data_IF_176552677041
#
_entry.id   IF_176552677041
#
_cell.length_a   1.000
_cell.length_b   1.000
_cell.length_c   1.000
_cell.angle_alpha   90.00
_cell.angle_beta   90.00
_cell.angle_gamma   90.00
#
_symmetry.space_group_name_H-M   'P 1'
#
loop_
_entity.id
_entity.type
_entity.pdbx_description
1 polymer ?
#
# COMPACT_ATOMS: atom_id res chain seq x y z
N UNK A 1 14.06 24.96 -15.12
CA UNK A 1 14.26 23.64 -15.38
C UNK A 1 13.53 23.09 -16.06
N UNK A 2 13.17 22.95 -17.79
CA UNK A 2 12.04 21.96 -18.12
C UNK A 2 12.30 20.61 -17.78
N UNK A 3 11.87 19.88 -16.70
CA UNK A 3 11.96 18.53 -16.33
C UNK A 3 11.31 17.55 -17.85
N UNK A 4 12.55 16.49 -18.17
CA UNK A 4 11.66 16.07 -19.25
C UNK A 4 11.16 14.43 -18.79
N UNK A 5 10.10 14.47 -19.44
CA UNK A 5 9.12 13.21 -18.79
C UNK A 5 9.66 12.02 -18.16
N UNK A 6 10.94 11.43 -19.32
CA UNK A 6 11.56 10.44 -18.56
C UNK A 6 12.77 10.92 -17.28
N UNK A 7 12.90 11.70 -17.49
CA UNK A 7 13.84 12.64 -15.77
C UNK A 7 12.50 12.25 -14.80
N UNK A 8 11.71 12.50 -14.73
CA UNK A 8 10.54 12.75 -14.00
C UNK A 8 9.99 11.47 -13.82
N UNK A 9 9.60 10.55 -14.64
CA UNK A 9 9.20 8.69 -14.19
C UNK A 9 10.29 8.32 -13.59
N UNK A 10 11.67 9.04 -13.84
CA UNK A 10 12.88 7.97 -13.14
C UNK A 10 13.01 8.29 -11.95
N UNK A 11 12.78 9.45 -11.78
CA UNK A 11 12.48 10.15 -10.13
C UNK A 11 11.73 9.70 -9.59
N UNK A 12 10.61 9.55 -9.81
CA UNK A 12 9.51 8.83 -9.21
C UNK A 12 9.81 7.40 -9.28
N UNK A 13 10.13 6.65 -9.81
CA UNK A 13 10.72 5.05 -9.36
C UNK A 13 11.56 4.92 -8.61
N UNK A 14 12.54 5.46 -8.54
CA UNK A 14 13.71 5.88 -7.61
C UNK A 14 13.20 6.13 -6.22
N UNK A 15 12.25 7.31 -6.00
CA UNK A 15 11.75 7.51 -4.80
C UNK A 15 10.96 6.58 -4.23
N UNK A 16 9.95 5.61 -5.23
CA UNK A 16 9.39 4.59 -5.07
C UNK A 16 9.91 3.22 -4.27
N UNK A 17 10.87 2.68 -5.50
CA UNK A 17 11.98 1.73 -4.85
C UNK A 17 12.15 2.14 -3.74
N UNK A 18 13.01 3.25 -2.99
CA UNK A 18 13.38 3.86 -2.02
C UNK A 18 13.40 3.48 -0.76
N UNK A 19 11.35 4.43 -1.28
CA UNK A 19 10.76 3.95 -0.09
C UNK A 19 10.16 2.24 0.42
N UNK A 20 9.83 1.74 -0.71
CA UNK A 20 10.04 0.53 -0.77
C UNK A 20 10.70 -0.89 -0.29
N UNK A 21 11.92 -0.32 -0.27
CA UNK A 21 13.42 -0.83 0.49
C UNK A 21 13.51 -0.01 1.33
N UNK A 22 12.53 0.68 2.29
CA UNK A 22 12.86 1.25 3.62
C UNK A 22 11.83 0.80 4.37
N UNK A 23 10.68 0.54 3.64
CA UNK A 23 9.36 -0.42 4.31
C UNK A 23 9.99 -2.18 4.69
N UNK A 24 10.41 -2.62 3.70
CA UNK A 24 10.96 -3.97 3.67
C UNK A 24 11.77 -4.22 4.73
N UNK A 25 12.90 -3.22 4.37
CA UNK A 25 14.02 -3.73 5.40
C UNK A 25 13.56 -2.89 7.42
N UNK A 26 13.12 -2.58 7.37
CA UNK A 26 12.03 -2.48 8.63
C UNK A 26 11.71 -3.14 9.15
N UNK A 27 10.60 -3.83 8.06
CA UNK A 27 9.57 -5.47 8.18
C UNK A 27 10.87 -6.40 8.63
N UNK A 28 12.21 -6.54 8.45
CA UNK A 28 13.41 -7.12 8.22
C UNK A 28 13.75 -8.26 7.23
N UNK A 29 13.25 -7.55 5.88
CA UNK A 29 13.66 -7.95 5.10
C UNK A 29 15.37 -7.62 4.51
N UNK A 30 16.06 -8.34 4.16
CA UNK A 30 17.22 -8.55 3.62
C UNK A 30 17.83 -7.51 3.03
N UNK A 31 18.35 -5.96 3.29
CA UNK A 31 19.09 -4.75 2.34
C UNK A 31 19.68 -3.77 3.23
N UNK A 32 20.25 -2.50 2.56
CA UNK A 32 20.84 -1.89 2.93
C UNK A 32 20.15 -0.46 3.18
N UNK A 33 19.16 -0.42 3.07
CA UNK A 33 18.36 0.48 3.11
C UNK A 33 18.09 1.58 4.39
N UNK A 34 18.09 2.49 4.55
CA UNK A 34 17.36 3.56 5.83
C UNK A 34 16.46 2.81 6.38
N UNK A 35 15.92 3.04 7.68
CA UNK A 35 14.32 3.03 8.26
C UNK A 35 14.18 3.80 7.53
N UNK A 36 12.19 2.78 7.61
CA UNK A 36 11.21 3.77 7.40
C UNK A 36 11.26 4.88 8.56
N UNK A 37 10.20 5.63 7.83
CA UNK A 37 10.33 7.14 8.58
C UNK A 37 9.04 6.46 10.28
N UNK A 38 9.81 6.44 11.06
CA UNK A 38 9.27 6.49 12.55
C UNK A 38 7.90 6.70 12.88
N UNK A 39 7.41 8.26 12.05
CA UNK A 39 5.91 8.61 12.17
C UNK A 39 4.85 8.07 11.27
N UNK A 40 5.25 6.93 10.76
CA UNK A 40 4.54 6.73 9.59
C UNK A 40 4.41 5.00 10.05
N UNK A 41 2.93 4.06 9.90
CA UNK A 41 2.76 2.83 9.83
C UNK A 41 3.06 2.34 8.93
N UNK A 42 4.08 1.06 8.57
CA UNK A 42 3.62 0.21 7.33
C UNK A 42 2.61 -0.94 7.33
N UNK A 43 1.78 -0.35 6.35
CA UNK A 43 0.93 -0.97 5.83
C UNK A 43 1.72 -2.93 5.19
N UNK A 44 1.46 -3.59 5.40
CA UNK A 44 1.78 -5.02 4.83
C UNK A 44 1.07 -5.21 3.47
N UNK A 45 0.06 -5.83 3.48
CA UNK A 45 -0.69 -5.24 2.50
C UNK A 45 -0.69 -4.65 1.35
N UNK A 46 -0.47 -3.22 1.55
CA UNK A 46 -0.62 -2.22 0.69
C UNK A 46 1.12 -2.32 0.24
N UNK A 47 2.02 -2.59 0.66
CA UNK A 47 3.08 -2.57 0.79
C UNK A 47 3.49 -4.33 -0.43
N UNK A 48 3.15 -5.54 -0.05
CA UNK A 48 2.64 -6.46 -1.46
C UNK A 48 2.38 -6.02 -2.45
N UNK A 49 1.10 -5.50 -2.60
CA UNK A 49 0.42 -4.81 -3.94
C UNK A 49 1.72 -4.18 -4.79
N UNK A 50 2.02 -3.20 -3.76
CA UNK A 50 3.29 -2.10 -4.71
C UNK A 50 4.37 -2.96 -4.78
N UNK A 51 4.68 -3.52 -4.21
CA UNK A 51 6.30 -4.70 -4.67
C UNK A 51 5.25 -5.47 -6.08
N UNK A 52 4.42 -6.61 -6.42
CA UNK A 52 3.76 -6.82 -7.36
C UNK A 52 3.74 -6.32 -8.61
N UNK A 53 3.79 -4.36 -8.46
CA UNK A 53 3.30 -3.63 -9.34
C UNK A 53 4.91 -3.03 -10.16
N UNK A 54 5.36 -1.90 -8.74
CA UNK A 54 6.55 -1.25 -8.72
C UNK A 54 7.82 -2.23 -8.49
N UNK A 55 7.80 -2.86 -7.28
CA UNK A 55 8.83 -3.66 -7.25
C UNK A 55 9.42 -4.32 -8.37
N UNK A 56 8.90 -4.68 -9.40
CA UNK A 56 9.68 -5.34 -10.50
C UNK A 56 10.48 -4.45 -11.16
N UNK A 57 10.72 -3.66 -11.10
CA UNK A 57 11.83 -2.74 -11.29
C UNK A 57 12.94 -3.14 -10.28
N UNK A 58 13.05 -4.01 -9.52
CA UNK A 58 14.21 -4.20 -8.98
C UNK A 58 13.78 -5.78 -8.09
N UNK A 59 14.60 -6.61 -9.10
CA UNK A 59 14.27 -8.12 -8.98
C UNK A 59 14.86 -8.58 -7.18
N UNK A 60 16.26 -8.10 -7.21
CA UNK A 60 16.29 -7.98 -5.41
C UNK A 60 15.24 -7.51 -4.64
N UNK A 61 15.08 -6.61 -4.65
CA UNK A 61 13.45 -5.86 -4.13
C UNK A 61 12.44 -7.33 -3.88
N UNK A 62 12.32 -7.39 -5.10
CA UNK A 62 10.98 -8.76 -5.35
C UNK A 62 11.06 -10.04 -4.37
N UNK A 63 13.05 -10.29 -4.77
CA UNK A 63 13.06 -11.45 -4.37
C UNK A 63 13.32 -11.90 -3.10
N UNK A 64 13.74 -10.90 -2.51
CA UNK A 64 14.16 -10.89 -0.95
C UNK A 64 12.85 -10.53 0.08
N UNK A 65 11.84 -9.42 -0.64
CA UNK A 65 10.29 -9.72 -0.17
C UNK A 65 9.55 -10.86 -0.08
N UNK A 66 9.78 -11.81 -1.30
CA UNK A 66 8.94 -12.91 -1.64
C UNK A 66 9.62 -13.72 -0.21
N UNK A 67 11.53 -13.64 0.11
CA UNK A 67 12.07 -15.21 0.81
C UNK A 67 11.20 -14.47 2.09
N UNK A 68 11.43 -13.54 2.50
CA UNK A 68 10.64 -13.03 4.09
C UNK A 68 9.05 -13.52 4.04
N UNK A 69 8.31 -13.41 2.95
CA UNK A 69 6.66 -13.90 3.19
C UNK A 69 7.02 -15.00 3.14
N UNK A 70 8.38 -15.99 3.10
CA UNK A 70 7.86 -17.67 3.03
C UNK A 70 7.68 -17.46 4.65
N UNK A 71 8.32 -17.06 5.44
CA UNK A 71 8.35 -17.21 6.85
C UNK A 71 7.52 -16.93 7.82
N UNK A 72 6.54 -14.97 7.28
CA UNK A 72 5.74 -14.29 7.45
C UNK A 72 4.43 -14.64 7.23
N UNK A 73 4.36 -14.80 6.16
CA UNK A 73 2.93 -14.78 4.93
C UNK A 73 1.75 -14.96 6.04
N UNK A 74 1.87 -15.47 6.91
CA UNK A 74 0.87 -16.13 7.98
C UNK A 74 0.16 -14.21 8.56
N UNK A 75 0.76 -13.56 8.76
CA UNK A 75 0.22 -12.56 9.63
C UNK A 75 -0.58 -11.42 8.51
N UNK A 76 -0.42 -11.59 7.39
CA UNK A 76 -1.06 -10.89 6.06
C UNK A 76 -2.62 -11.50 6.03
N UNK A 77 -3.12 -10.14 6.42
CA UNK A 77 -5.23 -10.40 5.83
C UNK A 77 -5.30 -10.54 4.55
N UNK A 78 -5.47 -11.84 4.31
CA UNK A 78 -5.67 -12.22 2.13
C UNK A 78 -6.98 -11.36 2.01
N UNK A 79 -8.18 -11.48 3.27
CA UNK A 79 -9.28 -10.78 2.52
C UNK A 79 -8.87 -9.33 2.05
N UNK A 80 -8.16 -8.52 3.06
CA UNK A 80 -7.96 -7.34 3.10
C UNK A 80 -7.02 -7.03 1.84
N UNK A 81 -6.06 -7.71 1.71
CA UNK A 81 -5.27 -7.67 0.37
C UNK A 81 -6.05 -7.18 -0.59
N UNK A 82 -6.96 -8.68 -1.26
CA UNK A 82 -8.43 -8.46 -2.10
C UNK A 82 -8.96 -7.55 -2.35
N UNK A 83 -9.34 -6.71 -1.21
CA UNK A 83 -10.09 -5.47 -1.35
C UNK A 83 -9.42 -4.45 -1.43
N UNK A 84 -8.75 -4.05 -0.81
CA UNK A 84 -7.42 -2.92 -1.28
C UNK A 84 -7.11 -2.91 -2.95
N UNK A 85 -6.77 -4.34 -3.03
CA UNK A 85 -6.58 -4.43 -4.47
C UNK A 85 -7.56 -3.97 -5.16
N UNK A 86 -8.84 -4.17 -5.05
CA UNK A 86 -10.27 -4.33 -5.88
C UNK A 86 -10.61 -2.79 -5.94
N UNK A 87 -10.23 -2.26 -4.52
CA UNK A 87 -10.82 -0.27 -4.42
C UNK A 87 -9.65 0.20 -4.64
N UNK A 88 -8.45 0.00 -5.10
CA UNK A 88 -7.66 0.86 -5.32
C UNK A 88 -6.92 0.90 -6.58
N UNK A 89 -6.91 -0.54 -7.13
CA UNK A 89 -6.29 -0.81 -8.40
C UNK A 89 -4.88 -0.94 -7.98
N UNK A 90 -4.52 -1.20 -7.14
CA UNK A 90 -2.75 -1.08 -6.83
C UNK A 90 -2.36 -2.84 -6.90
N UNK A 91 -1.37 -2.85 -7.82
CA UNK A 91 -0.67 -3.99 -7.86
C UNK A 91 -0.93 -4.83 -8.94
N UNK A 92 -0.10 -5.89 -9.55
CA UNK A 92 -0.71 -6.59 -10.35
C UNK A 92 -1.26 -7.70 -9.86
N UNK A 93 -2.59 -8.23 -10.32
CA UNK A 93 -2.86 -9.01 -10.10
C UNK A 93 -2.60 -10.71 -10.55
N UNK A 94 -2.20 -10.81 -11.62
CA UNK A 94 -1.23 -11.62 -12.04
C UNK A 94 0.10 -12.03 -11.35
N UNK A 95 0.81 -11.14 -10.98
CA UNK A 95 1.94 -10.98 -10.52
C UNK A 95 1.51 -11.72 -8.57
N UNK A 96 0.51 -11.15 -8.35
CA UNK A 96 -0.13 -11.46 -7.23
C UNK A 96 -0.76 -13.04 -6.74
N UNK A 97 -1.36 -13.48 -7.78
CA UNK A 97 -1.46 -14.81 -8.20
C UNK A 97 -0.32 -15.68 -8.41
N UNK A 98 0.86 -15.30 -8.76
CA UNK A 98 1.87 -16.40 -9.01
C UNK A 98 2.73 -16.40 -7.31
N UNK A 99 2.72 -15.11 -7.19
CA UNK A 99 3.81 -15.23 -5.50
C UNK A 99 2.84 -15.67 -4.42
N UNK A 100 1.21 -15.90 -4.45
CA UNK A 100 0.52 -16.43 -4.10
C UNK A 100 0.34 -18.24 -3.86
N UNK A 101 0.73 -18.40 -5.48
CA UNK A 101 1.00 -19.82 -5.70
C UNK A 101 2.21 -20.32 -5.13
N UNK A 102 3.22 -19.57 -5.57
CA UNK A 102 4.75 -19.93 -5.11
C UNK A 102 4.94 -20.10 -3.56
N UNK A 103 3.87 -19.17 -2.75
CA UNK A 103 3.67 -19.41 -1.02
C UNK A 103 3.05 -20.74 -0.55
N UNK A 104 2.12 -20.70 -1.62
CA UNK A 104 1.31 -21.91 -0.96
C UNK A 104 2.35 -23.19 -1.26
N UNK A 105 3.00 -23.36 -2.57
CA UNK A 105 3.25 -24.57 -2.94
C UNK A 105 5.21 -25.26 -2.43
N UNK A 106 5.96 -23.54 -2.19
CA UNK A 106 7.30 -23.62 -1.73
C UNK A 106 7.42 -22.92 -0.44
N UNK A 107 6.57 -21.60 -0.23
CA UNK A 107 6.92 -20.75 0.91
C UNK A 107 6.20 -21.56 2.13
N UNK A 108 5.55 -22.72 2.16
CA UNK A 108 4.84 -22.83 3.76
C UNK A 108 3.76 -22.43 4.17
N UNK A 109 2.81 -21.57 3.20
CA UNK A 109 1.80 -20.54 3.31
C UNK A 109 0.79 -20.99 2.73
N UNK A 110 -0.02 -22.20 3.28
CA UNK A 110 -1.18 -23.11 2.57
C UNK A 110 -2.39 -22.14 2.01
N UNK A 111 -2.41 -21.21 3.13
CA UNK A 111 -3.47 -20.11 2.79
C UNK A 111 -3.95 -19.03 1.79
N UNK A 112 -2.24 -19.10 1.25
CA UNK A 112 -2.29 -18.00 0.18
C UNK A 112 -3.07 -18.98 -1.09
N UNK A 113 -2.93 -20.55 -1.13
CA UNK A 113 -3.86 -21.14 -2.05
C UNK A 113 -5.61 -20.53 -2.60
N UNK A 114 -5.87 -19.47 -1.79
CA UNK A 114 -7.03 -19.13 -1.93
C UNK A 114 -6.82 -17.78 -2.95
N UNK A 115 -5.61 -17.76 -3.33
CA UNK A 115 -5.19 -16.25 -4.42
C UNK A 115 -4.34 -16.35 -5.62
N UNK A 116 -4.14 -18.27 -5.55
CA UNK A 116 -3.43 -18.75 -6.59
C UNK A 116 -4.22 -18.96 -7.80
N UNK A 117 -5.42 -18.82 -7.88
CA UNK A 117 -6.27 -19.19 -8.71
C UNK A 117 -6.46 -18.33 -10.31
N UNK A 118 -5.96 -17.85 -10.55
CA UNK A 118 -6.05 -17.25 -12.09
C UNK A 118 -4.43 -17.61 -12.52
N UNK A 119 -4.97 -18.86 -13.48
CA UNK A 119 -3.72 -19.68 -14.23
C UNK A 119 -3.94 -18.40 -15.64
N UNK A 120 -2.73 -18.55 -16.46
CA UNK A 120 -2.91 -16.94 -17.45
C UNK A 120 -2.60 -17.96 -19.11
N UNK A 121 -3.62 -17.81 -19.46
CA UNK A 121 -4.21 -17.94 -21.18
C UNK A 121 -3.12 -17.31 -22.54
N UNK A 122 -2.87 -16.06 -22.29
CA UNK A 122 -1.87 -15.35 -22.85
C UNK A 122 -0.67 -15.56 -23.27
N UNK A 123 0.34 -14.91 -23.85
CA UNK A 123 1.74 -15.35 -24.29
C UNK A 123 2.28 -14.99 -22.92
N UNK A 124 3.50 -15.57 -22.51
CA UNK A 124 4.49 -15.27 -21.06
C UNK A 124 4.96 -14.02 -21.43
N UNK A 125 4.81 -13.38 -20.26
CA UNK A 125 5.84 -12.09 -20.38
C UNK A 125 6.54 -11.98 -19.08
N UNK A 126 7.79 -11.17 -19.54
CA UNK A 126 9.13 -10.75 -18.53
C UNK A 126 8.32 -10.60 -17.77
N UNK A 127 8.55 -11.04 -16.35
CA UNK A 127 8.41 -10.37 -14.74
C UNK A 127 9.00 -9.16 -14.57
N UNK A 128 10.52 -9.20 -15.07
CA UNK A 128 11.63 -7.84 -14.79
C UNK A 128 11.91 -7.03 -16.35
N UNK A 129 12.21 -6.36 -15.97
CA UNK A 129 12.43 -5.94 -17.35
C UNK A 129 14.29 -6.13 -17.82
N UNK A 130 14.38 -6.51 -19.35
CA UNK A 130 15.72 -6.97 -19.56
C UNK A 130 15.77 -8.14 -20.83
N UNK A 131 16.65 -8.83 -20.68
CA UNK A 131 16.18 -9.98 -21.63
C UNK A 131 15.78 -11.23 -20.55
N UNK A 132 15.42 -12.30 -21.72
CA UNK A 132 14.28 -13.05 -21.14
C UNK A 132 15.16 -14.48 -20.19
N UNK A 133 15.08 -15.32 -19.23
CA UNK A 133 15.89 -15.76 -18.09
C UNK A 133 16.29 -17.48 -19.22
N UNK A 134 17.91 -17.45 -19.09
CA UNK A 134 17.46 -18.88 -19.61
C UNK A 134 16.97 -19.74 -19.21
N UNK A 135 16.59 -20.47 -17.94
CA UNK A 135 15.21 -21.31 -17.46
C UNK A 135 14.56 -20.26 -16.35
N UNK A 136 13.54 -21.11 -16.87
CA UNK A 136 12.05 -20.20 -15.96
C UNK A 136 11.07 -21.11 -14.92
N UNK A 137 10.94 -20.33 -14.04
CA UNK A 137 10.27 -20.60 -12.31
C UNK A 137 9.20 -21.09 -13.17
N UNK A 138 8.67 -22.86 -12.72
CA UNK A 138 7.58 -23.00 -13.61
C UNK A 138 6.13 -22.41 -12.85
N UNK A 139 6.43 -22.23 -11.37
CA UNK A 139 5.53 -21.55 -10.69
C UNK A 139 4.87 -20.64 -11.26
N UNK A 140 5.82 -19.45 -11.79
CA UNK A 140 5.63 -18.27 -12.43
C UNK A 140 5.06 -18.44 -13.86
N UNK A 141 5.40 -19.44 -14.37
CA UNK A 141 5.03 -19.91 -15.92
C UNK A 141 3.92 -20.09 -16.15
N UNK A 142 3.30 -20.84 -15.25
CA UNK A 142 1.37 -21.40 -14.65
C UNK A 142 1.01 -20.22 -14.94
N UNK A 143 1.66 -18.81 -14.81
CA UNK A 143 0.95 -17.83 -14.50
C UNK A 143 1.43 -16.91 -15.59
N UNK A 144 2.10 -17.26 -16.69
CA UNK A 144 2.83 -16.36 -17.83
C UNK A 144 3.29 -15.48 -17.49
N UNK A 145 4.11 -15.71 -16.61
CA UNK A 145 5.42 -14.82 -16.63
C UNK A 145 6.61 -15.48 -16.64
N UNK A 146 7.43 -14.96 -17.40
CA UNK A 146 9.08 -15.14 -17.16
C UNK A 146 10.00 -14.84 -16.16
N UNK A 147 10.14 -15.51 -15.80
CA UNK A 147 11.86 -15.24 -14.48
C UNK A 147 12.58 -16.48 -14.06
N UNK A 148 13.59 -16.24 -13.58
CA UNK A 148 14.56 -17.02 -13.16
C UNK A 148 13.91 -17.91 -12.29
N UNK A 149 14.42 -19.04 -11.83
CA UNK A 149 13.86 -19.87 -10.60
C UNK A 149 13.50 -18.75 -9.24
N UNK A 150 12.87 -19.02 -8.22
CA UNK A 150 13.02 -18.38 -7.34
C UNK A 150 13.80 -19.13 -6.43
N UNK A 151 14.89 -18.39 -5.61
CA UNK A 151 16.36 -19.24 -5.03
C UNK A 151 15.73 -18.31 -3.78
N UNK A 152 15.06 -18.42 -2.30
CA UNK A 152 15.56 -18.05 -1.26
C UNK A 152 16.37 -18.04 -0.62
N UNK A 153 16.81 -16.41 -0.12
CA UNK A 153 18.60 -16.84 0.23
C UNK A 153 18.27 -16.82 1.93
N UNK A 154 17.60 -17.10 2.65
CA UNK A 154 16.91 -17.21 4.46
C UNK A 154 17.76 -16.55 5.17
N UNK A 155 18.10 -15.33 4.75
CA UNK A 155 18.48 -13.85 5.57
C UNK A 155 17.75 -12.97 5.88
N UNK A 156 16.05 -13.01 5.68
CA UNK A 156 15.12 -12.38 6.19
C UNK A 156 15.84 -12.76 7.79
N UNK A 157 15.05 -11.24 8.46
CA UNK A 157 14.85 -11.37 9.63
C UNK A 157 13.83 -10.90 10.50
N UNK A 158 13.34 -11.33 12.18
CA UNK A 158 12.68 -11.20 12.04
C UNK A 158 11.76 -9.77 12.42
N UNK A 159 10.40 -9.24 12.18
CA UNK A 159 9.97 -7.66 12.23
C UNK A 159 10.33 -7.79 14.09
N UNK A 160 10.65 -6.01 13.86
CA UNK A 160 11.28 -6.09 15.29
C UNK A 160 10.30 -5.26 15.38
N UNK A 161 9.60 -5.83 17.05
CA UNK A 161 8.12 -5.41 17.45
C UNK A 161 8.02 -4.44 18.20
N UNK A 162 9.14 -3.62 18.50
CA UNK A 162 9.09 -2.47 19.44
C UNK A 162 9.25 -1.14 18.55
N UNK A 163 9.36 -1.42 17.28
CA UNK A 163 10.09 -0.73 15.99
C UNK A 163 8.43 -0.16 15.77
N UNK A 164 8.21 1.67 15.73
CA UNK A 164 6.52 2.08 15.85
C UNK A 164 6.41 1.90 14.10
N UNK A 165 7.13 1.83 12.95
CA UNK A 165 6.25 1.77 12.06
C UNK A 165 5.76 0.17 12.08
N UNK A 166 6.52 -1.11 12.70
CA UNK A 166 5.62 -2.24 12.57
C UNK A 166 4.41 -2.25 13.40
N UNK A 167 3.98 -1.94 14.30
CA UNK A 167 2.77 -2.12 15.19
C UNK A 167 1.48 -3.16 14.16
N UNK A 168 1.26 -2.71 13.20
CA UNK A 168 0.57 -3.42 12.49
C UNK A 168 0.96 -4.95 12.91
N UNK A 169 1.85 -5.11 11.95
CA UNK A 169 2.75 -6.90 12.32
C UNK A 169 2.27 -7.34 13.95
N UNK A 170 3.10 -6.09 14.73
CA UNK A 170 3.34 -6.42 16.34
C UNK A 170 2.18 -6.86 16.93
N UNK A 171 0.99 -6.19 16.28
CA UNK A 171 -0.05 -6.31 17.35
C UNK A 171 -0.81 -7.48 16.36
N UNK A 172 -0.82 -7.74 15.02
CA UNK A 172 -1.58 -9.40 14.61
C UNK A 172 -0.52 -10.37 15.12
N UNK A 173 0.06 -10.07 15.48
CA UNK A 173 1.47 -11.37 15.83
C UNK A 173 0.83 -11.19 17.30
N UNK A 174 0.19 -10.42 18.62
CA UNK A 174 -0.31 -10.35 19.49
C UNK A 174 -1.92 -10.98 19.78
N UNK A 175 -2.25 -10.17 18.91
CA UNK A 175 -4.07 -10.33 19.03
C UNK A 175 -4.42 -11.18 17.70
N UNK A 176 -4.04 -11.47 16.82
CA UNK A 176 -4.22 -11.88 15.38
C UNK A 176 -4.47 -11.41 14.47
N UNK A 177 -4.50 -11.81 13.02
CA UNK A 177 -4.58 -11.13 12.20
C UNK A 177 -6.43 -10.85 11.48
N UNK A 178 -6.75 -9.20 12.00
CA UNK A 178 -7.98 -8.88 12.23
C UNK A 178 -7.73 -7.34 11.90
N UNK A 179 -9.21 -7.01 11.04
CA UNK A 179 -9.54 -6.05 10.89
C UNK A 179 -9.38 -4.75 12.26
N UNK A 180 -9.80 -5.03 13.74
CA UNK A 180 -9.48 -4.22 14.91
C UNK A 180 -7.97 -3.79 15.04
N UNK A 181 -7.27 -4.55 14.84
CA UNK A 181 -5.50 -4.06 14.68
C UNK A 181 -5.82 -2.63 13.74
N UNK A 182 -6.19 -2.77 12.38
CA UNK A 182 -5.90 -1.04 11.81
C UNK A 182 -7.18 -0.19 12.50
N UNK A 183 -8.30 -0.51 12.73
CA UNK A 183 -8.89 0.12 13.46
C UNK A 183 -8.46 0.89 14.56
N UNK A 184 -7.47 0.14 15.95
CA UNK A 184 -7.00 0.39 16.60
C UNK A 184 -6.09 2.07 16.25
N UNK A 185 -5.52 1.37 15.23
CA UNK A 185 -4.08 1.80 15.25
C UNK A 185 -4.45 3.17 14.24
N UNK A 186 -5.18 3.07 13.44
CA UNK A 186 -6.27 4.41 12.83
C UNK A 186 -6.91 5.55 13.64
N UNK A 187 -7.39 5.17 14.57
CA UNK A 187 -8.11 5.92 15.78
C UNK A 187 -6.86 6.18 16.36
N UNK A 188 -5.76 5.49 17.29
CA UNK A 188 -5.20 5.67 18.47
C UNK A 188 -3.92 6.84 18.10
N UNK A 189 -3.59 6.77 16.63
CA UNK A 189 -2.69 7.80 15.91
C UNK A 189 -3.64 8.86 15.39
N UNK A 190 -4.99 8.94 15.75
CA UNK A 190 -6.15 9.80 14.57
C UNK A 190 -7.06 11.12 15.36
N UNK A 191 -7.43 11.30 14.28
CA UNK A 191 -9.24 11.61 14.84
C UNK A 191 -10.26 11.20 15.30
N UNK A 192 -11.46 10.69 15.24
CA UNK A 192 -12.30 10.72 15.58
C UNK A 192 -12.78 10.66 14.36
N UNK A 193 -13.65 9.55 13.59
CA UNK A 193 -13.54 8.48 12.14
C UNK A 193 -15.37 8.40 12.21
N UNK A 194 -15.73 8.34 10.66
CA UNK A 194 -16.90 7.71 10.57
C UNK A 194 -16.28 6.17 9.94
N UNK A 195 -17.17 5.34 9.88
CA UNK A 195 -17.13 3.57 9.46
C UNK A 195 -16.55 3.64 8.40
N UNK A 196 -17.50 4.61 6.94
CA UNK A 196 -16.49 4.77 6.12
C UNK A 196 -15.41 5.66 5.74
N UNK A 197 -14.65 6.44 6.63
CA UNK A 197 -13.86 6.63 6.26
C UNK A 197 -12.90 5.67 6.29
N UNK A 198 -13.20 5.00 7.83
CA UNK A 198 -11.80 4.07 8.39
C UNK A 198 -12.17 3.32 7.12
N UNK A 199 -13.36 2.66 6.57
CA UNK A 199 -13.13 1.49 5.53
C UNK A 199 -11.98 2.19 4.18
N UNK A 200 -12.25 3.26 3.23
CA UNK A 200 -11.39 3.58 2.84
C UNK A 200 -9.80 3.89 3.68
N UNK A 201 -9.69 4.45 4.47
CA UNK A 201 -8.58 4.72 4.91
C UNK A 201 -7.51 2.88 5.21
N UNK A 202 -8.43 2.48 5.49
CA UNK A 202 -8.15 0.79 5.77
C UNK A 202 -8.18 -0.41 4.55
N UNK A 203 -8.66 0.30 3.97
CA UNK A 203 -9.41 -0.70 2.50
C UNK A 203 -9.86 -1.78 2.71
N UNK A 204 -10.68 -1.68 3.69
CA UNK A 204 -12.16 -2.83 4.44
C UNK A 204 -13.26 -2.57 3.75
N UNK A 205 -13.93 -3.60 3.78
CA UNK A 205 -15.19 -3.44 2.92
C UNK A 205 -16.44 -2.38 4.13
N UNK A 206 -16.71 -1.37 3.84
CA UNK A 206 -17.33 -0.25 4.79
C UNK A 206 -18.47 -1.43 5.44
N UNK A 207 -19.65 -2.11 4.92
CA UNK A 207 -20.47 -3.25 5.53
C UNK A 207 -19.86 -4.22 6.62
N UNK A 208 -18.60 -4.65 6.72
CA UNK A 208 -17.59 -5.24 7.91
C UNK A 208 -17.29 -3.89 8.61
N UNK A 209 -16.61 -3.19 8.15
CA UNK A 209 -16.33 -2.40 9.39
C UNK A 209 -17.44 -1.86 10.52
N UNK A 210 -18.40 -1.39 9.25
CA UNK A 210 -20.00 -0.77 10.67
C UNK A 210 -20.27 -1.97 10.98
N UNK A 211 -20.41 -3.38 11.01
CA UNK A 211 -20.45 -4.39 11.74
C UNK A 211 -19.47 -4.70 12.89
N UNK A 212 -18.40 -4.47 12.59
CA UNK A 212 -16.85 -4.48 13.42
C UNK A 212 -16.94 -3.43 14.46
N UNK A 213 -17.47 -2.26 14.21
CA UNK A 213 -17.03 -0.96 15.04
C UNK A 213 -17.85 -1.25 16.02
N UNK A 214 -19.44 -1.62 15.79
CA UNK A 214 -20.48 -1.93 16.59
C UNK A 214 -20.39 -3.06 17.25
N UNK A 215 -19.70 -3.59 17.33
CA UNK A 215 -18.55 -4.98 18.23
C UNK A 215 -17.86 -4.49 18.88
N UNK A 216 -17.08 -3.88 18.72
CA UNK A 216 -15.89 -3.34 19.54
C UNK A 216 -16.10 -2.07 20.21
N UNK A 217 -17.17 -1.36 20.23
CA UNK A 217 -17.54 -0.47 21.23
C UNK A 217 -18.48 -1.18 22.41
N UNK A 218 -18.82 -2.67 22.55
CA UNK A 218 -18.82 -3.35 23.67
C UNK A 218 -17.23 -3.74 24.43
N UNK A 219 -16.37 -3.29 24.00
CA UNK A 219 -15.11 -3.20 24.97
C UNK A 219 -14.75 -2.21 25.91
N UNK A 220 -15.50 -1.25 25.68
CA UNK A 220 -15.51 0.18 26.53
C UNK A 220 -14.67 0.79 26.32
N UNK A 221 -13.20 0.56 25.32
CA UNK A 221 -12.31 1.32 24.73
C UNK A 221 -12.66 1.83 23.80
N UNK A 222 -13.93 1.76 22.51
CA UNK A 222 -13.76 2.29 21.09
C UNK A 222 -15.23 2.98 21.88
N UNK A 223 -15.17 4.41 21.72
CA UNK A 223 -15.81 5.78 22.03
C UNK A 223 -17.24 5.73 20.72
N UNK A 224 -18.48 6.64 21.38
CA UNK A 224 -18.76 6.78 20.14
C UNK A 224 -19.40 8.26 20.30
N UNK A 225 -18.65 9.41 19.55
CA UNK A 225 -19.66 10.38 19.21
C UNK A 225 -20.40 10.57 18.34
N UNK A 226 -21.86 11.87 19.06
CA UNK A 226 -22.47 11.55 17.98
C UNK A 226 -22.19 13.26 17.42
N UNK A 227 -22.27 13.35 16.36
CA UNK A 227 -22.54 15.07 15.81
C UNK A 227 -23.24 15.35 15.68
N UNK A 228 -23.55 16.37 17.01
CA UNK A 228 -24.83 17.75 17.08
C UNK A 228 -25.06 18.11 15.69
N UNK A 229 -25.52 17.22 14.94
CA UNK A 229 -26.46 17.97 13.65
C UNK A 229 -27.40 19.33 14.23
N UNK A 230 -27.43 20.49 13.04
CA UNK A 230 -28.89 21.48 13.39
C UNK A 230 -30.36 20.46 12.93
N UNK A 231 -31.09 20.09 13.75
CA UNK A 231 -32.06 19.08 13.93
C UNK A 231 -33.02 19.81 13.16
N UNK A 232 -33.15 19.48 11.61
CA UNK A 232 -34.29 19.28 10.50
C UNK A 232 -34.14 18.05 9.77
N UNK A 233 -34.23 16.58 10.16
CA UNK A 233 -34.09 15.64 8.75
C UNK A 233 -34.10 14.18 9.77
N UNK A 234 -35.34 13.20 9.15
CA UNK A 234 -34.75 11.81 9.82
C UNK A 234 -33.40 11.49 9.46
N UNK A 235 -32.19 11.58 10.17
CA UNK A 235 -31.15 11.44 10.66
C UNK A 235 -31.43 9.61 10.40
N UNK A 236 -31.06 8.70 9.47
CA UNK A 236 -31.02 7.34 9.78
C UNK A 236 -30.04 6.92 10.79
N UNK A 237 -30.49 6.39 11.80
CA UNK A 237 -30.05 6.13 12.95
C UNK A 237 -28.45 5.42 12.62
N UNK A 238 -27.77 6.15 13.42
CA UNK A 238 -25.86 5.65 12.80
C UNK A 238 -25.11 6.37 12.45
N UNK A 239 -25.80 7.11 10.94
CA UNK A 239 -25.38 7.51 9.86
C UNK A 239 -24.20 8.71 10.40
N UNK A 240 -24.81 9.23 11.74
CA UNK A 240 -23.50 10.52 11.97
C UNK A 240 -22.72 9.96 13.21
N UNK A 241 -22.53 8.67 13.62
CA UNK A 241 -21.94 8.43 15.06
C UNK A 241 -20.09 8.42 13.97
N UNK A 242 -19.56 8.98 14.61
CA UNK A 242 -17.90 8.96 15.08
C UNK A 242 -17.21 8.34 16.02
N UNK A 243 -16.39 7.60 15.79
CA UNK A 243 -15.58 6.40 16.73
C UNK A 243 -14.11 7.15 16.94
N UNK A 244 -14.10 6.63 18.23
CA UNK A 244 -12.82 7.06 18.57
C UNK A 244 -12.11 6.83 19.62
N UNK A 245 -11.03 6.44 20.20
CA UNK A 245 -10.20 5.85 21.02
C UNK A 245 -9.43 6.81 22.15
N UNK A 246 -9.21 6.06 23.16
CA UNK A 246 -8.57 7.11 24.31
C UNK A 246 -6.99 7.30 23.85
N UNK A 247 -6.57 8.17 23.30
CA UNK A 247 -5.00 7.63 23.53
C UNK A 247 -4.14 7.55 24.25
N UNK A 248 -4.46 7.93 25.05
CA UNK A 248 -3.82 7.03 26.39
C UNK A 248 -3.47 5.68 26.85
N UNK A 249 -5.28 5.23 26.44
CA UNK A 249 -4.87 3.30 26.30
C UNK A 249 -4.00 2.64 25.85
N UNK A 250 -3.42 3.56 24.83
CA UNK A 250 -2.45 2.53 23.75
C UNK A 250 -1.27 3.08 23.79
N UNK A 251 -0.76 4.08 24.27
CA UNK A 251 0.84 4.58 24.75
C UNK A 251 1.21 3.07 24.92
N UNK A 252 1.20 2.12 25.63
CA UNK A 252 2.37 1.28 25.80
C UNK A 252 2.57 0.38 24.13
N UNK A 253 2.50 0.90 23.40
CA UNK A 253 2.55 0.33 21.93
C UNK A 253 3.89 0.96 21.46
N UNK A 254 3.58 2.35 22.08
CA UNK A 254 5.12 2.78 21.66
C UNK A 254 6.15 3.48 22.74
N UNK A 255 5.88 2.52 24.15
CA UNK A 255 6.44 3.13 25.42
C UNK A 255 6.53 4.37 25.67
N UNK A 256 5.25 5.32 25.54
CA UNK A 256 4.44 6.66 25.95
C UNK A 256 4.93 7.62 24.80
N UNK A 257 5.69 6.68 23.50
CA UNK A 257 6.10 7.81 22.44
C UNK A 257 5.35 8.29 21.77
N UNK A 258 4.62 9.63 20.88
CA UNK A 258 3.72 9.31 19.79
C UNK A 258 3.80 8.07 18.79
N UNK A 259 1.91 8.35 18.57
CA UNK A 259 1.83 6.67 18.24
C UNK A 259 1.82 7.52 16.32
N UNK A 260 2.95 6.38 15.74
CA UNK A 260 3.12 6.65 14.65
C UNK A 260 1.32 7.03 13.65
N UNK A 261 1.55 7.39 12.45
CA UNK A 261 -0.12 7.65 11.72
C UNK A 261 -0.07 6.85 10.97
N UNK A 262 -1.57 6.41 10.42
CA UNK A 262 -1.54 5.53 9.86
C UNK A 262 -1.75 6.28 8.28
N UNK A 263 -1.28 5.63 7.32
CA UNK A 263 -1.37 6.10 5.97
C UNK A 263 -1.76 5.77 5.29
N UNK A 264 -3.03 6.15 4.45
CA UNK A 264 -3.71 5.23 3.25
C UNK A 264 -2.35 4.53 2.29
N UNK A 265 -1.71 3.67 2.24
CA UNK A 265 -0.48 3.65 1.29
C UNK A 265 -1.38 2.87 0.27
N UNK A 266 -2.19 2.48 0.14
CA UNK A 266 -2.97 1.81 -1.16
C UNK A 266 -3.30 2.66 -2.11
N UNK A 267 -3.72 4.16 -1.79
CA UNK A 267 -3.99 5.26 -2.29
C UNK A 267 -2.54 6.00 -2.75
N UNK A 268 -1.32 5.85 -2.09
CA UNK A 268 -0.34 6.54 -2.39
C UNK A 268 0.82 5.71 -3.79
N UNK A 269 0.66 4.30 -3.38
CA UNK A 269 1.24 3.31 -4.20
C UNK A 269 0.43 3.16 -5.35
N UNK A 270 -1.17 3.81 -5.49
CA UNK A 270 -1.93 3.20 -6.50
C UNK A 270 -1.31 5.23 -7.48
N UNK A 271 -1.30 6.03 -7.00
CA UNK A 271 -1.07 7.12 -7.49
C UNK A 271 0.59 7.18 -8.28
N UNK A 272 1.57 6.58 -7.74
CA UNK A 272 2.99 6.10 -8.43
C UNK A 272 2.53 4.95 -9.27
N UNK A 273 1.72 4.00 -9.21
CA UNK A 273 1.80 3.52 -10.42
C UNK A 273 0.73 3.86 -11.19
N UNK A 274 -0.12 4.84 -10.81
CA UNK A 274 -0.98 5.79 -12.26
C UNK A 274 0.28 6.48 -12.40
N UNK A 275 1.12 7.23 -12.28
CA UNK A 275 2.31 8.13 -12.55
C UNK A 275 3.19 7.30 -13.55
N UNK A 276 3.72 6.41 -13.04
CA UNK A 276 4.66 5.34 -14.00
C UNK A 276 3.67 4.24 -15.26
N UNK A 277 2.75 4.36 -15.17
CA UNK A 277 1.68 3.94 -16.44
C UNK A 277 1.35 5.17 -17.42
N UNK A 278 1.00 6.72 -16.75
CA UNK A 278 0.90 7.68 -17.60
C UNK A 278 1.93 7.61 -18.47
N UNK A 279 3.40 7.89 -17.78
CA UNK A 279 4.52 8.38 -18.73
C UNK A 279 5.38 7.05 -19.81
N UNK A 280 5.60 7.11 -20.46
CA UNK A 280 6.08 5.70 -21.21
C UNK A 280 7.34 5.68 -20.85
N UNK A 281 8.16 4.45 -20.96
CA UNK A 281 9.27 4.60 -20.47
C UNK A 281 10.43 4.61 -21.68
N UNK A 282 11.94 4.73 -21.07
CA UNK A 282 12.63 5.42 -22.37
C UNK A 282 12.47 4.28 -23.35
N UNK A 283 12.48 4.58 -24.68
CA UNK A 283 12.00 3.86 -26.08
C UNK A 283 10.69 3.48 -26.34
N UNK A 284 9.98 3.59 -25.53
CA UNK A 284 8.45 3.62 -25.70
C UNK A 284 8.11 4.70 -26.65
N UNK A 285 6.72 4.94 -27.73
CA UNK A 285 6.07 5.95 -28.65
C UNK A 285 5.70 6.64 -27.84
N UNK A 286 6.21 7.84 -27.94
CA UNK A 286 5.75 9.17 -26.76
C UNK A 286 4.23 9.21 -26.67
N UNK A 287 3.66 9.54 -26.17
CA UNK A 287 1.76 9.94 -25.99
C UNK A 287 1.85 11.35 -26.07
N UNK A 288 1.03 11.95 -26.35
CA UNK A 288 0.60 13.28 -26.49
C UNK A 288 1.16 13.87 -24.92
N UNK A 289 1.28 15.19 -24.60
CA UNK A 289 0.67 15.80 -23.02
C UNK A 289 -0.13 16.14 -23.01
N UNK A 290 -1.35 16.12 -23.71
CA UNK A 290 -2.61 16.13 -23.24
C UNK A 290 -3.04 15.25 -23.17
N UNK A 291 -2.92 13.14 -23.24
CA UNK A 291 -3.00 12.14 -22.85
C UNK A 291 -2.33 11.88 -21.71
N UNK A 292 -0.82 12.60 -21.17
CA UNK A 292 -0.09 12.06 -20.01
C UNK A 292 -1.04 12.87 -19.12
N UNK A 293 -1.36 13.97 -19.08
CA UNK A 293 -1.35 15.16 -18.26
C UNK A 293 -3.27 14.89 -17.82
N UNK A 294 -3.69 13.80 -18.43
CA UNK A 294 -5.24 13.68 -18.27
C UNK A 294 -5.11 12.24 -17.14
N UNK A 295 -4.26 11.47 -18.06
CA UNK A 295 -4.43 10.30 -17.10
C UNK A 295 -3.66 10.66 -15.65
N UNK A 296 -2.86 11.90 -15.17
CA UNK A 296 -2.06 12.42 -14.53
C UNK A 296 -3.15 12.88 -13.21
N UNK A 297 -4.32 13.68 -13.90
CA UNK A 297 -5.12 14.23 -12.89
C UNK A 297 -6.33 12.89 -13.01
N UNK A 298 -6.32 11.93 -13.74
CA UNK A 298 -7.33 10.80 -13.01
C UNK A 298 -6.59 9.96 -11.93
N UNK A 299 -4.90 10.15 -11.85
CA UNK A 299 -4.32 9.08 -10.83
C UNK A 299 -4.56 9.96 -9.40
N UNK A 300 -4.26 11.15 -9.49
CA UNK A 300 -4.63 11.74 -8.58
C UNK A 300 -6.01 12.14 -8.11
N UNK A 301 -7.46 12.38 -8.87
CA UNK A 301 -8.49 12.42 -8.71
C UNK A 301 -9.51 10.92 -7.72
N UNK A 302 -8.62 10.18 -8.47
CA UNK A 302 -9.35 8.18 -7.86
C UNK A 302 -8.91 8.15 -6.89
N UNK A 303 -8.21 9.09 -5.57
CA UNK A 303 -8.21 8.43 -4.54
C UNK A 303 -7.83 9.95 -3.82
N UNK A 304 -8.67 11.28 -4.21
CA UNK A 304 -7.89 12.22 -3.16
C UNK A 304 -8.28 12.90 -2.26
N UNK A 305 -9.23 12.53 -1.74
CA UNK A 305 -9.37 12.28 -0.52
C UNK A 305 -8.65 11.62 0.43
N UNK A 306 -8.32 10.37 -0.01
CA UNK A 306 -6.95 9.95 1.48
C UNK A 306 -5.72 10.30 1.17
N UNK A 307 -5.77 10.74 -0.10
CA UNK A 307 -4.13 11.43 -0.63
C UNK A 307 -4.14 12.49 0.13
N UNK A 308 -5.18 13.64 0.26
CA UNK A 308 -5.39 14.72 0.90
C UNK A 308 -4.91 14.50 2.39
N UNK A 309 -5.56 13.13 3.28
CA UNK A 309 -5.55 12.94 4.59
C UNK A 309 -4.14 12.94 4.97
N UNK A 310 -3.25 12.67 3.97
CA UNK A 310 -1.88 12.48 4.46
C UNK A 310 -0.61 13.57 4.16
N UNK A 311 -1.33 14.53 3.61
CA UNK A 311 -1.01 16.17 3.44
C UNK A 311 0.07 15.52 2.21
N UNK A 312 -0.03 14.35 1.43
CA UNK A 312 0.42 14.42 0.32
C UNK A 312 -0.18 15.50 -1.00
N UNK A 313 -1.49 15.42 -0.96
CA UNK A 313 -2.09 16.25 -2.41
C UNK A 313 -1.62 17.76 -1.81
N UNK A 314 -1.71 18.24 -0.39
CA UNK A 314 -1.69 19.72 0.25
C UNK A 314 0.43 19.97 -0.03
N UNK A 315 0.91 18.94 0.02
CA UNK A 315 2.40 19.37 -0.63
C UNK A 315 3.05 19.34 -1.74
N UNK A 316 2.02 18.86 -2.29
CA UNK A 316 2.03 19.06 -4.36
C UNK A 316 1.42 20.55 -4.64
N UNK A 317 0.97 21.14 -3.83
CA UNK A 317 0.30 22.48 -3.89
C UNK A 317 -0.09 22.56 -5.73
N UNK A 318 -0.70 22.07 -6.12
CA UNK A 318 -1.40 21.71 -7.19
C UNK A 318 -2.09 22.63 -7.33
N UNK A 319 -2.64 23.74 -8.35
CA UNK A 319 -3.37 24.25 -8.90
C UNK A 319 -4.74 23.68 -9.30
N UNK A 320 -5.60 23.83 -9.19
CA UNK A 320 -7.29 23.36 -9.21
C UNK A 320 -7.30 23.19 -11.01
N UNK A 321 -7.26 24.46 -11.88
CA UNK A 321 -7.16 24.39 -12.88
C UNK A 321 -6.07 24.78 -13.48
N UNK A 322 -4.98 23.98 -12.98
CA UNK A 322 -3.78 24.44 -14.01
C UNK A 322 -3.27 23.57 -15.18
N UNK A 323 -3.32 24.19 -16.26
CA UNK A 323 -2.89 23.83 -17.72
C UNK A 323 -1.88 22.44 -17.61
N UNK A 324 -2.27 21.50 -18.83
CA UNK A 324 -1.59 20.00 -18.53
C UNK A 324 0.01 20.36 -18.75
N UNK A 325 0.56 21.20 -18.76
CA UNK A 325 2.03 21.97 -19.08
C UNK A 325 2.65 22.01 -17.82
N UNK A 326 1.81 22.75 -16.59
CA UNK A 326 2.07 23.20 -16.09
C UNK A 326 1.66 22.06 -15.00
N UNK A 327 0.58 21.34 -14.74
CA UNK A 327 0.25 20.23 -13.51
C UNK A 327 1.32 18.94 -13.78
N UNK A 328 1.87 18.75 -15.23
CA UNK A 328 3.39 17.91 -15.29
C UNK A 328 4.33 18.44 -14.34
N UNK A 329 4.27 19.92 -14.90
CA UNK A 329 5.53 20.23 -14.26
C UNK A 329 5.98 20.36 -12.73
N UNK A 330 5.07 20.90 -11.94
CA UNK A 330 4.62 20.93 -10.61
C UNK A 330 5.01 19.36 -10.17
N UNK A 331 4.22 18.44 -10.96
CA UNK A 331 4.47 17.15 -9.92
C UNK A 331 6.60 16.28 -10.42
N UNK A 332 6.51 16.63 -11.54
CA UNK A 332 7.97 16.36 -11.81
C UNK A 332 8.80 17.09 -10.71
N UNK A 333 8.27 18.17 -10.18
CA UNK A 333 9.74 19.36 -9.21
C UNK A 333 9.20 18.75 -7.68
N UNK A 334 7.65 18.07 -7.15
CA UNK A 334 7.79 18.04 -5.91
C UNK A 334 7.34 16.59 -5.77
N UNK A 335 6.93 15.47 -6.64
CA UNK A 335 5.76 14.26 -6.05
C UNK A 335 7.41 13.24 -5.81
N UNK A 336 8.66 12.94 -6.22
CA UNK A 336 9.52 12.50 -5.84
C UNK A 336 10.02 12.80 -4.96
N UNK A 337 10.08 13.74 -4.39
CA UNK A 337 10.71 14.05 -3.06
C UNK A 337 9.61 14.42 -1.98
N UNK A 338 7.97 14.14 -2.29
CA UNK A 338 7.17 13.95 -0.90
C UNK A 338 6.99 12.96 -0.81
N UNK A 339 7.76 11.55 -1.69
CA UNK A 339 7.72 10.48 -1.68
C UNK A 339 8.43 9.53 -1.01
N UNK A 340 9.87 10.91 -1.05
CA UNK A 340 10.79 10.12 -0.45
C UNK A 340 10.89 10.59 1.14
N UNK A 341 10.21 11.80 1.34
CA UNK A 341 10.01 11.86 2.76
C UNK A 341 8.70 11.37 3.59
N UNK A 342 8.02 10.22 3.07
CA UNK A 342 7.22 9.27 3.30
C UNK A 342 7.72 8.62 3.55
#
# INVERSE_FOLDING_TARGET
>A
MDTSLPSFRARCLEAALDLLWRQWCSLGVAGHAMPANVAHLIDPEALLLATTSVGRHDPRLFDEALDWLGTYGSIFNLQRLKSLQKSTGLGDARVLAAVADWLASHGGQPKWKALARQRATPAPVLLFSGAPPRETDPTFLAHGLLRSPVRPRGMSRDPHPLLPPNLVVSLRALIGVSARVEVILCLAGGAAAHASELARLTGHAPRTLQALLQEMTLSGHLLTQESAGPGTGKVRRGANRRFHVQPGDWAFLTSGQPLPQWVPWGAVFSLVQGVLAAIPAPGEKASHHAVISSKLRDALTTHGQALASTGLLPALDLRSQAPGAELIQTLAERLPASIACL
#
